data_IF_861135229108
#
_entry.id   IF_861135229108
#
_cell.length_a   1.000
_cell.length_b   1.000
_cell.length_c   1.000
_cell.angle_alpha   90.00
_cell.angle_beta   90.00
_cell.angle_gamma   90.00
#
_symmetry.space_group_name_H-M   'P 1'
#
loop_
_entity.id
_entity.type
_entity.pdbx_description
1 polymer ?
#
# COMPACT_ATOMS: atom_id res chain seq x y z
N UNK A 1 -0.30 36.12 31.60
CA UNK A 1 -1.79 36.34 30.97
C UNK A 1 -2.22 35.14 30.53
N UNK A 2 -3.01 34.45 31.20
CA UNK A 2 -4.43 34.22 30.51
C UNK A 2 -4.59 34.08 29.72
N UNK A 3 -5.12 32.62 29.11
CA UNK A 3 -6.47 32.72 28.99
C UNK A 3 -7.22 30.90 28.62
N UNK A 4 -7.07 30.11 28.97
CA UNK A 4 -8.73 29.24 28.70
C UNK A 4 -8.31 28.58 27.55
N UNK A 5 -8.75 27.08 28.06
CA UNK A 5 -9.09 25.80 27.51
C UNK A 5 -10.60 26.02 26.57
N UNK A 6 -10.84 25.15 25.67
CA UNK A 6 -12.09 24.06 25.18
C UNK A 6 -12.15 22.85 25.69
N UNK A 7 -12.29 21.80 26.22
CA UNK A 7 -12.64 20.59 26.39
C UNK A 7 -14.04 20.59 25.28
N UNK A 8 -14.18 19.88 24.27
CA UNK A 8 -15.84 18.97 23.49
C UNK A 8 -15.57 17.70 23.81
N UNK A 9 -16.33 17.07 25.02
CA UNK A 9 -17.05 15.64 24.91
C UNK A 9 -18.05 15.78 23.80
N UNK A 10 -18.34 14.22 23.13
CA UNK A 10 -19.45 14.06 22.92
C UNK A 10 -20.10 13.00 22.88
N UNK A 11 -20.91 12.39 23.51
CA UNK A 11 -21.41 11.00 23.99
C UNK A 11 -22.54 10.48 23.05
N UNK A 12 -22.30 9.13 23.34
CA UNK A 12 -23.15 7.81 22.80
C UNK A 12 -24.61 8.21 21.36
N UNK A 13 -24.49 7.07 20.94
CA UNK A 13 -25.88 6.41 20.73
C UNK A 13 -25.38 4.87 20.35
N UNK A 14 -26.29 4.01 21.26
CA UNK A 14 -26.22 2.72 20.75
C UNK A 14 -27.58 2.28 19.89
N UNK A 15 -27.53 1.57 19.36
CA UNK A 15 -28.63 1.01 18.43
C UNK A 15 -28.38 -0.90 18.47
N UNK A 16 -29.01 -1.32 18.54
CA UNK A 16 -29.34 -2.73 18.55
C UNK A 16 -30.84 -3.23 17.93
N UNK A 17 -31.14 -3.90 16.69
CA UNK A 17 -32.27 -4.59 16.69
C UNK A 17 -31.75 -6.09 16.97
N UNK A 18 -32.47 -7.01 17.91
CA UNK A 18 -32.88 -8.41 17.81
C UNK A 18 -33.96 -8.57 16.81
N UNK A 19 -33.72 -10.10 16.29
CA UNK A 19 -34.57 -10.84 15.72
C UNK A 19 -34.85 -11.63 14.13
N UNK A 20 -34.72 -12.99 13.74
CA UNK A 20 -35.24 -13.38 13.02
C UNK A 20 -34.48 -14.53 12.54
N UNK A 21 -35.51 -15.99 12.54
CA UNK A 21 -35.11 -16.91 12.77
C UNK A 21 -34.90 -17.53 11.09
N UNK A 22 -33.49 -18.91 11.29
CA UNK A 22 -33.76 -19.56 10.36
C UNK A 22 -34.28 -20.02 8.93
N UNK A 23 -33.57 -20.52 8.48
CA UNK A 23 -33.94 -21.39 6.96
C UNK A 23 -32.85 -21.94 6.49
N UNK A 24 -32.50 -23.67 6.84
CA UNK A 24 -31.58 -24.48 5.90
C UNK A 24 -32.40 -24.87 4.80
N UNK A 25 -31.35 -24.66 3.67
CA UNK A 25 -31.44 -26.43 2.84
C UNK A 25 -30.10 -25.92 2.15
N UNK A 26 -29.51 -27.25 2.12
CA UNK A 26 -28.92 -27.74 1.22
C UNK A 26 -27.96 -27.29 0.21
N UNK A 27 -26.88 -27.97 -0.09
CA UNK A 27 -26.01 -27.43 -1.03
C UNK A 27 -26.03 -27.96 -2.41
N UNK A 28 -25.39 -27.21 -3.26
CA UNK A 28 -24.77 -27.88 -4.74
C UNK A 28 -23.86 -27.28 -5.22
N UNK A 29 -22.63 -28.40 -4.80
CA UNK A 29 -21.43 -27.81 -5.24
C UNK A 29 -20.89 -27.09 -6.78
N UNK A 30 -20.54 -26.23 -6.40
CA UNK A 30 -19.86 -25.82 -8.11
C UNK A 30 -18.57 -24.73 -7.32
N UNK A 31 -17.56 -25.72 -7.84
CA UNK A 31 -16.45 -24.78 -7.28
C UNK A 31 -16.47 -22.99 -7.77
N UNK A 32 -15.75 -22.43 -6.67
CA UNK A 32 -15.37 -21.18 -6.68
C UNK A 32 -13.92 -21.24 -7.26
N UNK A 33 -13.48 -20.72 -8.25
CA UNK A 33 -12.63 -20.63 -8.77
C UNK A 33 -12.03 -19.39 -8.28
N UNK A 34 -11.03 -19.05 -7.29
CA UNK A 34 -10.89 -18.45 -6.24
C UNK A 34 -10.25 -16.74 -6.91
N UNK A 35 -12.02 -16.08 -7.43
CA UNK A 35 -12.11 -14.95 -6.50
C UNK A 35 -11.44 -14.85 -5.29
N UNK A 36 -10.67 -14.38 -4.84
CA UNK A 36 -9.96 -14.27 -3.60
C UNK A 36 -10.17 -12.89 -3.48
N UNK A 37 -10.92 -12.34 -2.34
CA UNK A 37 -11.15 -11.12 -2.05
C UNK A 37 -10.09 -10.21 -1.88
N UNK A 38 -10.82 -9.56 -3.16
CA UNK A 38 -10.64 -8.32 -2.88
C UNK A 38 -11.33 -8.17 -1.76
N UNK A 39 -10.84 -7.99 -0.44
CA UNK A 39 -11.13 -7.55 0.78
C UNK A 39 -11.24 -5.97 0.69
N UNK A 40 -12.80 -5.34 0.88
CA UNK A 40 -12.08 -3.99 1.42
C UNK A 40 -11.74 -3.63 2.40
N UNK A 41 -10.53 -4.30 2.96
CA UNK A 41 -10.12 -4.34 4.30
C UNK A 41 -8.74 -2.68 4.08
N UNK A 42 -8.38 -2.73 4.89
CA UNK A 42 -7.10 -1.77 5.28
C UNK A 42 -6.00 -1.82 4.83
N UNK A 43 -5.52 -3.25 3.77
CA UNK A 43 -4.70 -3.92 3.39
C UNK A 43 -4.51 -2.74 2.31
N UNK A 44 -2.85 -3.38 2.08
CA UNK A 44 -2.31 -2.73 0.92
C UNK A 44 -2.01 -3.78 -0.23
N UNK A 45 -2.28 -4.89 0.10
CA UNK A 45 -2.04 -5.84 -0.82
C UNK A 45 -2.89 -5.74 -2.08
N UNK A 46 -2.48 -6.30 -2.91
CA UNK A 46 -2.84 -6.22 -4.55
C UNK A 46 -2.03 -5.87 -5.45
N UNK A 47 -2.26 -5.47 -6.99
CA UNK A 47 -1.24 -4.84 -7.45
C UNK A 47 -1.89 -3.52 -8.04
N UNK A 48 -0.98 -2.30 -8.47
CA UNK A 48 -0.68 -1.24 -8.13
C UNK A 48 -0.44 -0.31 -9.41
N UNK A 49 -0.59 0.47 -10.13
CA UNK A 49 0.27 1.34 -11.08
C UNK A 49 -0.42 2.89 -10.70
N UNK A 50 0.73 3.27 -11.20
CA UNK A 50 1.15 5.10 -10.98
C UNK A 50 2.14 5.78 -11.70
N UNK A 51 2.68 6.61 -11.30
CA UNK A 51 3.80 7.46 -12.42
C UNK A 51 4.29 7.59 -10.81
N UNK A 52 5.75 7.48 -11.06
CA UNK A 52 6.82 8.29 -9.82
C UNK A 52 7.64 9.20 -10.05
N UNK A 53 7.35 10.27 -9.31
CA UNK A 53 8.00 11.39 -9.57
C UNK A 53 8.87 11.78 -8.73
N UNK A 54 10.16 12.37 -8.66
CA UNK A 54 11.19 12.37 -8.16
C UNK A 54 11.14 13.99 -7.83
N UNK A 55 12.09 14.64 -6.56
CA UNK A 55 12.07 15.85 -5.84
C UNK A 55 12.12 16.69 -6.84
N UNK A 56 12.87 16.80 -8.28
CA UNK A 56 12.94 17.54 -9.53
C UNK A 56 11.69 18.02 -10.31
N UNK A 57 9.91 17.73 -9.77
CA UNK A 57 8.92 18.07 -9.83
C UNK A 57 8.53 16.79 -11.27
N UNK A 58 7.19 17.19 -11.21
CA UNK A 58 6.04 16.05 -12.17
C UNK A 58 6.49 16.01 -13.96
N UNK A 59 7.56 16.63 -14.32
CA UNK A 59 7.59 17.02 -15.66
C UNK A 59 8.21 15.47 -16.30
N UNK A 60 9.47 14.62 -15.32
CA UNK A 60 9.63 13.43 -16.01
C UNK A 60 9.13 12.14 -15.71
N UNK A 61 8.01 12.08 -14.60
CA UNK A 61 7.27 11.08 -13.93
C UNK A 61 7.41 10.04 -15.30
N UNK A 62 8.39 8.86 -14.58
CA UNK A 62 7.83 7.18 -15.29
C UNK A 62 6.76 6.58 -14.48
N UNK A 63 6.49 5.68 -15.48
CA UNK A 63 5.68 4.85 -15.27
C UNK A 63 6.11 3.22 -14.35
N UNK A 64 5.42 3.22 -12.98
CA UNK A 64 5.61 2.01 -12.70
C UNK A 64 4.41 1.00 -11.91
N UNK A 65 4.80 -0.58 -11.70
CA UNK A 65 3.74 -0.70 -11.51
C UNK A 65 4.23 -2.01 -9.86
N UNK A 66 3.67 -1.98 -9.06
CA UNK A 66 3.73 -2.11 -7.76
C UNK A 66 2.91 -3.34 -7.28
N UNK A 67 3.13 -5.23 -7.07
CA UNK A 67 2.49 -5.74 -6.48
C UNK A 67 2.72 -6.42 -5.05
N UNK A 68 2.01 -5.94 -4.08
CA UNK A 68 2.48 -6.78 -2.38
C UNK A 68 1.55 -7.51 -2.75
N UNK A 69 1.90 -8.86 -2.33
CA UNK A 69 1.16 -10.06 -1.48
C UNK A 69 1.63 -9.89 0.12
N UNK A 70 0.90 -10.73 0.88
CA UNK A 70 1.16 -11.57 1.95
C UNK A 70 1.79 -13.17 1.85
N UNK A 71 2.82 -13.44 2.21
CA UNK A 71 3.29 -15.13 2.73
C UNK A 71 3.72 -15.38 3.64
N UNK A 72 3.61 -16.45 4.04
CA UNK A 72 3.48 -16.95 5.23
C UNK A 72 3.49 -15.72 6.67
N UNK A 73 2.93 -14.86 6.64
CA UNK A 73 2.31 -13.87 7.40
C UNK A 73 2.85 -12.95 7.14
N UNK A 74 4.04 -12.57 6.40
CA UNK A 74 4.71 -11.81 5.93
C UNK A 74 4.32 -10.48 4.56
N UNK A 75 4.46 -9.49 4.70
CA UNK A 75 4.41 -8.72 3.59
C UNK A 75 5.94 -8.70 2.57
N UNK A 76 5.43 -8.65 1.17
CA UNK A 76 6.36 -8.46 0.02
C UNK A 76 5.92 -7.56 -0.85
N UNK A 77 6.98 -6.71 -0.92
CA UNK A 77 6.41 -6.21 -2.77
C UNK A 77 7.19 -6.88 -4.00
N UNK A 78 7.30 -6.48 -4.74
CA UNK A 78 7.61 -6.13 -6.23
C UNK A 78 7.48 -4.94 -6.97
N UNK A 79 8.27 -4.25 -7.38
CA UNK A 79 8.35 -3.14 -8.02
C UNK A 79 8.89 -3.26 -9.55
N UNK A 80 8.79 -2.81 -10.36
CA UNK A 80 9.00 -2.42 -11.74
C UNK A 80 8.70 -0.76 -12.28
N UNK A 81 9.84 -0.35 -12.78
CA UNK A 81 9.71 1.43 -12.74
C UNK A 81 11.00 1.87 -13.48
N UNK A 82 10.56 2.17 -14.62
CA UNK A 82 11.78 2.92 -15.23
C UNK A 82 13.27 2.04 -15.73
N UNK A 83 12.76 0.66 -15.97
CA UNK A 83 13.79 -0.19 -16.31
C UNK A 83 14.41 -1.57 -15.23
N UNK A 84 13.71 -0.55 -13.88
CA UNK A 84 14.80 -1.69 -12.88
C UNK A 84 13.21 -2.13 -12.06
N UNK A 85 13.73 -3.30 -11.74
CA UNK A 85 13.08 -4.18 -11.08
C UNK A 85 13.24 -4.69 -9.42
N UNK A 86 12.13 -3.67 -8.27
CA UNK A 86 12.94 -4.09 -7.27
C UNK A 86 12.14 -5.02 -6.28
N UNK A 87 12.64 -5.60 -5.31
CA UNK A 87 11.66 -6.63 -4.27
C UNK A 87 11.92 -5.95 -2.98
N UNK A 88 10.68 -5.72 -2.36
CA UNK A 88 10.76 -5.08 -0.51
C UNK A 88 10.77 -6.31 -0.19
N UNK A 89 11.67 -6.06 0.65
CA UNK A 89 11.06 -6.76 2.41
C UNK A 89 10.41 -5.83 3.81
N UNK A 90 9.83 -6.58 4.62
CA UNK A 90 8.69 -6.04 4.82
C UNK A 90 9.80 -5.49 6.47
N UNK A 91 9.94 -4.40 6.92
CA UNK A 91 10.15 -3.53 7.81
C UNK A 91 9.52 -4.00 9.07
N UNK A 92 8.32 -3.32 8.90
CA UNK A 92 7.14 -3.33 10.44
C UNK A 92 5.94 -2.26 9.75
N UNK A 93 5.60 -1.92 10.56
CA UNK A 93 4.33 -0.93 10.30
C UNK A 93 3.99 0.06 11.68
N UNK A 94 4.01 0.87 11.50
CA UNK A 94 3.72 2.29 12.58
C UNK A 94 3.00 3.11 11.69
N UNK A 95 1.51 3.84 12.54
CA UNK A 95 0.71 4.68 12.08
C UNK A 95 0.04 4.86 10.86
N UNK A 96 -0.20 3.45 10.56
CA UNK A 96 -1.18 2.92 9.17
C UNK A 96 0.25 2.79 7.82
N UNK A 97 1.01 3.74 7.96
CA UNK A 97 2.24 3.38 6.99
C UNK A 97 3.00 1.91 7.27
N UNK A 98 3.22 1.50 6.36
CA UNK A 98 3.95 -0.10 6.28
C UNK A 98 4.93 0.50 5.57
N UNK A 99 6.59 -0.03 6.15
CA UNK A 99 7.80 0.25 6.03
C UNK A 99 8.46 -0.90 5.24
N UNK A 100 9.25 -0.61 4.18
CA UNK A 100 10.11 -1.58 3.44
C UNK A 100 11.27 -1.16 3.69
N UNK A 101 12.18 -2.25 2.80
CA UNK A 101 13.59 -2.11 2.46
C UNK A 101 13.48 -2.45 0.78
N UNK A 102 13.71 -1.76 0.03
CA UNK A 102 13.80 -2.63 -1.16
C UNK A 102 15.12 -2.33 -1.92
N UNK A 103 15.20 -3.54 -2.91
CA UNK A 103 16.01 -3.83 -3.30
C UNK A 103 16.20 -4.23 -4.96
N UNK A 104 17.42 -3.46 -5.50
CA UNK A 104 17.24 -3.68 -7.05
C UNK A 104 17.73 -4.92 -7.31
N UNK A 105 16.84 -5.91 -8.21
CA UNK A 105 17.25 -7.24 -8.42
C UNK A 105 17.70 -7.42 -9.64
N UNK A 106 17.19 -6.55 -10.46
CA UNK A 106 17.17 -6.32 -12.40
C UNK A 106 17.34 -4.93 -12.36
N UNK A 107 18.17 -4.64 -13.37
CA UNK A 107 18.40 -3.31 -14.09
C UNK A 107 18.46 -3.71 -15.91
N UNK A 108 17.72 -2.61 -16.14
CA UNK A 108 18.02 -2.94 -17.99
C UNK A 108 19.56 -1.99 -17.92
N UNK A 109 19.66 -2.39 -19.48
CA UNK A 109 21.04 -1.86 -20.20
C UNK A 109 20.67 -0.04 -20.36
N UNK A 110 21.70 0.67 -19.69
CA UNK A 110 21.34 2.35 -20.13
C UNK A 110 20.57 2.50 -18.93
N UNK A 111 20.36 1.91 -17.51
CA UNK A 111 19.66 2.85 -16.39
C UNK A 111 20.88 2.56 -15.63
N UNK A 112 20.53 3.37 -14.37
CA UNK A 112 21.38 3.77 -13.18
C UNK A 112 20.19 3.65 -11.74
N UNK A 113 19.86 2.29 -11.69
CA UNK A 113 19.25 1.75 -10.70
C UNK A 113 19.56 2.67 -9.25
N UNK A 114 19.29 3.06 -8.18
CA UNK A 114 19.55 2.70 -6.87
C UNK A 114 19.48 1.48 -6.49
N UNK A 115 20.57 1.24 -5.90
CA UNK A 115 20.52 -0.08 -5.45
C UNK A 115 19.88 -0.84 -4.00
N UNK A 116 19.53 -0.14 -2.96
CA UNK A 116 19.14 -0.33 -2.42
C UNK A 116 18.25 1.35 -1.83
N UNK A 117 16.74 1.70 -0.96
CA UNK A 117 15.74 2.43 -0.74
C UNK A 117 14.81 2.03 -0.07
N UNK A 118 14.60 3.02 1.03
CA UNK A 118 13.29 2.78 2.10
C UNK A 118 12.36 3.52 1.12
N UNK A 119 11.45 2.19 1.36
CA UNK A 119 10.07 2.42 1.07
C UNK A 119 8.89 2.65 2.17
N UNK A 120 8.48 3.79 1.82
CA UNK A 120 6.75 3.70 3.10
C UNK A 120 5.72 3.55 1.90
N UNK A 121 4.72 2.83 2.78
CA UNK A 121 3.81 2.78 1.86
C UNK A 121 2.32 2.64 2.73
N UNK A 122 1.58 3.99 2.44
CA UNK A 122 -0.17 4.00 2.66
C UNK A 122 -0.99 3.59 2.01
N UNK A 123 -1.81 4.07 2.61
CA UNK A 123 -3.88 3.74 1.94
C UNK A 123 -3.80 5.71 1.55
N UNK A 124 -4.43 5.86 0.36
CA UNK A 124 -4.52 7.27 0.42
C UNK A 124 -6.25 6.96 -0.16
N UNK A 125 -7.23 7.26 -0.02
CA UNK A 125 -8.36 6.67 0.26
C UNK A 125 -8.33 5.26 -0.54
N UNK A 126 -8.99 5.37 -2.35
CA UNK A 126 -8.85 4.37 -2.76
C UNK A 126 -7.57 3.81 -3.98
N UNK A 127 -6.67 4.70 -3.51
CA UNK A 127 -5.55 4.71 -4.16
C UNK A 127 -3.92 4.56 -3.11
N UNK A 128 -3.09 3.95 -3.93
CA UNK A 128 -1.62 3.54 -2.52
C UNK A 128 -0.78 4.24 -2.85
N UNK A 129 0.01 5.65 -1.73
CA UNK A 129 0.87 6.03 -1.74
C UNK A 129 1.95 5.28 -1.50
N UNK A 130 3.14 5.81 -2.50
CA UNK A 130 4.80 4.60 -2.02
C UNK A 130 5.49 5.85 -2.07
N UNK A 131 6.60 6.60 -1.42
CA UNK A 131 7.24 6.97 -1.29
C UNK A 131 8.69 6.31 -0.54
N UNK A 132 9.74 6.81 -2.02
CA UNK A 132 11.10 6.28 -1.92
C UNK A 132 11.92 7.09 -1.14
N UNK A 133 13.12 6.72 -0.49
CA UNK A 133 13.99 7.95 0.26
C UNK A 133 15.33 6.81 -0.01
N UNK A 134 16.10 7.24 -1.04
CA UNK A 134 17.74 7.12 -0.87
C UNK A 134 18.51 7.16 0.00
N UNK A 135 18.96 6.38 1.13
CA UNK A 135 19.32 7.10 2.47
C UNK A 135 20.91 7.45 2.09
N UNK A 136 21.57 7.59 1.30
CA UNK A 136 22.59 8.00 1.32
C UNK A 136 22.77 9.46 0.73
N UNK A 137 22.12 9.91 -0.37
CA UNK A 137 21.71 11.32 -1.09
C UNK A 137 20.67 11.89 -0.64
N UNK A 138 19.36 11.31 0.03
CA UNK A 138 18.46 11.91 0.60
C UNK A 138 17.67 11.75 -0.28
N UNK A 139 17.65 11.92 -1.93
CA UNK A 139 16.58 11.47 -2.58
C UNK A 139 15.58 10.97 -2.62
N UNK A 140 14.47 11.75 -2.73
CA UNK A 140 12.66 11.00 -2.86
C UNK A 140 12.35 10.68 -3.84
N UNK A 141 11.25 9.98 -4.20
CA UNK A 141 9.98 10.50 -5.43
C UNK A 141 9.17 9.17 -4.30
N UNK A 142 7.90 9.86 -5.03
CA UNK A 142 6.79 9.76 -4.71
C UNK A 142 5.76 9.11 -5.95
N UNK A 143 4.64 8.09 -5.90
CA UNK A 143 3.87 7.53 -6.52
C UNK A 143 2.25 7.31 -6.02
N UNK A 144 1.99 8.18 -6.77
CA UNK A 144 -0.09 8.01 -6.02
C UNK A 144 -0.60 6.55 -7.41
N UNK A 145 -1.15 5.91 -6.96
CA UNK A 145 -1.41 4.28 -7.57
C UNK A 145 -2.76 4.49 -7.34
N UNK A 146 -3.14 3.85 -8.60
CA UNK A 146 -4.88 2.96 -8.91
C UNK A 146 -4.17 1.42 -8.23
N UNK A 147 -5.70 0.63 -8.15
CA UNK A 147 -5.59 -0.64 -8.21
C UNK A 147 -5.21 -1.43 -9.52
N UNK A 148 -5.06 -2.14 -10.16
CA UNK A 148 -5.10 -3.08 -11.06
C UNK A 148 -5.73 -4.24 -11.20
#
# INVERSE_FOLDING_TARGET
MRRTSIAAALTLALFSPLGGSTTASTAAAGSPISAESASAGTGITGTWRGRVYGDDGAAAGYGAKVRITKRDGRLRGRVVAGGCIGRWTFDGRSGGTFRFTERITRERAGWNCVKRVKVKVHRSGAKLRVDWREPRSGDTATMLAKPV
#
